data_IF_788719114090
#
_entry.id   IF_788719114090
#
_cell.length_a   1.000
_cell.length_b   1.000
_cell.length_c   1.000
_cell.angle_alpha   90.00
_cell.angle_beta   90.00
_cell.angle_gamma   90.00
#
_symmetry.space_group_name_H-M   'P 1'
#
loop_
_entity.id
_entity.type
_entity.pdbx_description
1 polymer ?
#
# COMPACT_ATOMS: atom_id res chain seq x y z
N UNK A 1 -6.97 18.93 25.07
CA UNK A 1 -6.34 18.21 24.10
C UNK A 1 -5.80 19.45 22.76
N UNK A 2 -4.10 19.19 23.14
CA UNK A 2 -3.95 20.21 22.10
C UNK A 2 -4.17 20.44 20.51
N UNK A 3 -4.13 21.42 19.91
CA UNK A 3 -4.49 20.87 18.17
C UNK A 3 -3.34 20.68 18.11
N UNK A 4 -3.14 19.36 16.44
CA UNK A 4 -1.59 19.74 16.10
C UNK A 4 -0.67 20.33 15.02
N UNK A 5 0.02 20.44 14.99
CA UNK A 5 0.27 21.65 14.00
C UNK A 5 0.27 21.75 12.54
N UNK A 6 0.10 22.42 11.93
CA UNK A 6 -0.50 22.57 10.38
C UNK A 6 0.93 21.43 9.76
N UNK A 7 1.97 21.05 10.02
CA UNK A 7 2.72 20.40 9.42
C UNK A 7 2.55 19.00 10.06
N UNK A 8 1.77 18.19 11.03
CA UNK A 8 1.70 17.26 11.49
C UNK A 8 0.70 16.43 10.72
N UNK A 9 -0.13 16.65 9.94
CA UNK A 9 -1.52 16.33 9.19
C UNK A 9 -0.84 15.14 8.22
N UNK A 10 -0.66 14.16 8.36
CA UNK A 10 -0.60 12.38 7.61
C UNK A 10 -1.64 12.64 6.70
N UNK A 11 -1.49 12.47 5.63
CA UNK A 11 -2.71 12.29 5.07
C UNK A 11 -2.87 10.78 4.75
N UNK A 12 -4.44 10.40 4.96
CA UNK A 12 -4.76 8.82 5.62
C UNK A 12 -5.65 8.69 4.65
N UNK A 13 -5.48 7.15 4.11
CA UNK A 13 -7.00 6.61 3.41
C UNK A 13 -7.54 5.30 3.93
N UNK A 14 -8.43 5.83 4.50
CA UNK A 14 -9.42 4.73 4.80
C UNK A 14 -10.45 3.68 3.75
N UNK A 15 -10.04 2.68 4.33
CA UNK A 15 -11.09 1.77 3.93
C UNK A 15 -12.07 2.10 2.82
N UNK A 16 -12.66 2.59 3.55
CA UNK A 16 -14.75 3.65 2.46
C UNK A 16 -13.94 4.44 1.82
N UNK A 17 -12.57 5.09 1.70
CA UNK A 17 -12.06 6.22 0.90
C UNK A 17 -11.42 5.17 -0.39
N UNK A 18 -10.95 4.24 0.09
CA UNK A 18 -9.93 3.47 -1.30
C UNK A 18 -11.19 2.74 -1.63
N UNK A 19 -12.17 1.99 -1.34
CA UNK A 19 -13.34 1.33 -2.13
C UNK A 19 -13.89 2.53 -2.76
N UNK A 20 -14.00 4.04 -2.76
CA UNK A 20 -14.41 4.93 -3.44
C UNK A 20 -13.46 5.06 -4.74
N UNK A 21 -12.05 5.35 -4.11
CA UNK A 21 -11.28 5.06 -5.34
C UNK A 21 -11.09 3.69 -6.46
N UNK A 22 -11.27 2.89 -5.88
CA UNK A 22 -10.87 1.85 -6.70
C UNK A 22 -12.02 1.81 -7.81
N UNK A 23 -13.84 2.12 -7.13
CA UNK A 23 -14.60 1.84 -7.99
C UNK A 23 -14.60 3.07 -9.10
N UNK A 24 -14.19 4.09 -8.74
CA UNK A 24 -13.94 5.27 -9.30
C UNK A 24 -13.48 5.32 -10.56
N UNK A 25 -11.74 4.68 -10.44
CA UNK A 25 -11.20 4.63 -11.62
C UNK A 25 -11.84 3.37 -12.14
N UNK A 26 -12.35 2.28 -11.90
CA UNK A 26 -12.51 1.29 -12.46
C UNK A 26 -11.82 0.03 -12.01
N UNK A 27 -12.44 -1.20 -11.39
CA UNK A 27 -11.25 -2.58 -10.81
C UNK A 27 -10.42 -2.90 -12.10
N UNK A 28 -11.42 -3.05 -13.48
CA UNK A 28 -10.16 -3.85 -14.36
C UNK A 28 -8.62 -3.12 -14.91
N UNK A 29 -9.46 -1.48 -15.06
CA UNK A 29 -7.96 -0.46 -15.57
C UNK A 29 -7.42 -0.59 -14.22
N UNK A 30 -7.83 -0.18 -13.17
CA UNK A 30 -6.96 -0.08 -11.89
C UNK A 30 -5.92 -1.60 -11.29
N UNK A 31 -6.36 -3.11 -11.51
CA UNK A 31 -5.75 -3.66 -11.72
C UNK A 31 -4.65 -4.04 -12.57
N UNK A 32 -4.74 -3.81 -13.78
CA UNK A 32 -4.13 -3.67 -14.86
C UNK A 32 -2.57 -2.59 -15.21
N UNK A 33 -3.32 -1.33 -14.49
CA UNK A 33 -1.93 -0.48 -14.28
C UNK A 33 -1.67 -0.73 -13.22
N UNK A 34 -1.89 -1.46 -11.98
CA UNK A 34 -0.92 -1.45 -10.90
C UNK A 34 -0.49 -2.97 -10.74
N UNK A 35 -0.90 -3.08 -11.58
CA UNK A 35 0.51 -4.76 -12.19
C UNK A 35 1.68 -4.44 -13.43
N UNK A 36 0.66 -3.38 -14.03
CA UNK A 36 2.13 -2.50 -14.79
C UNK A 36 3.24 -1.95 -14.04
N UNK A 37 2.88 -1.28 -13.25
CA UNK A 37 3.54 -0.86 -12.02
C UNK A 37 4.37 -1.60 -11.44
N UNK A 38 3.53 -2.83 -10.26
CA UNK A 38 4.37 -3.79 -10.15
C UNK A 38 5.46 -4.38 -11.03
N UNK A 39 5.34 -4.89 -12.32
CA UNK A 39 6.23 -5.33 -13.40
C UNK A 39 7.74 -4.40 -13.35
N UNK A 40 7.44 -3.21 -13.22
CA UNK A 40 8.65 -1.84 -13.65
C UNK A 40 9.27 -2.17 -12.18
N UNK A 41 8.69 -1.96 -11.16
CA UNK A 41 9.53 -2.68 -9.76
C UNK A 41 10.22 -3.55 -10.00
N UNK A 42 9.25 -4.69 -10.35
CA UNK A 42 10.41 -5.98 -10.61
C UNK A 42 11.57 -5.82 -11.36
N UNK A 43 11.48 -4.94 -12.31
CA UNK A 43 12.74 -4.75 -13.24
C UNK A 43 13.55 -3.76 -12.52
N UNK A 44 13.24 -3.20 -11.62
CA UNK A 44 14.61 -2.11 -11.00
C UNK A 44 14.76 -3.16 -9.72
N UNK A 45 14.68 -4.05 -9.41
CA UNK A 45 14.70 -4.82 -8.29
C UNK A 45 16.08 -5.10 -7.41
N UNK A 46 17.02 -4.80 -7.47
CA UNK A 46 18.35 -4.40 -7.01
C UNK A 46 18.42 -2.80 -6.29
N UNK A 47 17.88 -1.95 -7.16
CA UNK A 47 17.47 -0.56 -6.16
C UNK A 47 16.95 -0.96 -5.04
N UNK A 48 15.98 -1.68 -4.68
CA UNK A 48 15.43 -1.85 -3.82
C UNK A 48 16.62 -2.07 -2.34
N UNK A 49 16.44 -1.05 -1.45
CA UNK A 49 16.87 -1.50 -0.11
C UNK A 49 15.62 -2.62 0.71
N UNK A 50 16.09 -4.25 0.22
CA UNK A 50 15.16 -5.27 0.62
C UNK A 50 15.84 -5.84 2.43
N UNK A 51 14.64 -5.91 2.94
CA UNK A 51 14.62 -6.50 4.26
C UNK A 51 14.16 -7.53 4.40
N UNK A 52 13.93 -8.71 4.57
CA UNK A 52 13.16 -9.87 5.25
C UNK A 52 12.19 -9.13 5.74
N UNK A 53 11.11 -10.10 5.80
CA UNK A 53 9.52 -9.49 6.53
C UNK A 53 9.61 -10.66 8.12
N UNK A 54 9.57 -9.74 9.14
CA UNK A 54 9.65 -10.00 10.62
C UNK A 54 8.13 -11.05 10.37
N UNK A 55 8.80 -12.82 10.60
CA UNK A 55 7.18 -13.44 10.91
C UNK A 55 6.47 -13.00 12.20
N UNK A 56 5.16 -13.22 11.23
CA UNK A 56 4.22 -12.97 12.37
C UNK A 56 3.36 -14.08 12.96
N UNK A 57 4.31 -15.00 13.84
CA UNK A 57 3.05 -16.03 14.67
C UNK A 57 2.46 -15.86 14.85
N UNK A 58 1.42 -16.73 14.63
CA UNK A 58 -0.09 -17.27 15.56
C UNK A 58 0.21 -18.68 15.59
N UNK A 59 -1.04 -19.33 16.72
CA UNK A 59 -1.27 -20.83 16.41
C UNK A 59 -1.61 -21.54 15.03
N UNK A 60 -1.80 -21.17 14.49
CA UNK A 60 -2.22 -21.85 13.26
C UNK A 60 -0.58 -21.87 12.36
N UNK A 61 0.39 -21.48 12.58
CA UNK A 61 1.78 -21.27 11.66
C UNK A 61 2.15 -19.54 11.61
N UNK A 62 2.96 -19.31 10.77
CA UNK A 62 3.83 -18.14 10.52
C UNK A 62 2.81 -17.55 9.46
N UNK A 63 2.28 -16.16 9.88
CA UNK A 63 2.26 -15.33 8.53
C UNK A 63 2.68 -14.02 7.97
#
# INVERSE_FOLDING_TARGET
>A
MTQPSRLAIVPFVSVDRMMKLVLAIGVERFLTELAAYIEEDFRRWELFDKTPRIASHSHDGVI
#
